data_IF_105962478711
#
_entry.id   IF_105962478711
#
_cell.length_a   1.000
_cell.length_b   1.000
_cell.length_c   1.000
_cell.angle_alpha   90.00
_cell.angle_beta   90.00
_cell.angle_gamma   90.00
#
_symmetry.space_group_name_H-M   'P 1'
#
loop_
_entity.id
_entity.type
_entity.pdbx_description
1 polymer ?
#
# COMPACT_ATOMS: atom_id res chain seq x y z
N UNK A 1 -7.82 -17.33 -2.10
CA UNK A 1 -7.39 -19.06 -2.11
C UNK A 1 -5.32 -17.85 -2.32
N UNK A 2 -4.92 -19.51 -2.35
CA UNK A 2 -3.08 -18.52 -2.06
C UNK A 2 -2.88 -18.43 -4.19
N UNK A 3 -3.50 -19.07 -4.84
CA UNK A 3 -3.39 -18.35 -6.12
C UNK A 3 -3.90 -17.28 -6.08
N UNK A 4 -5.04 -16.79 -5.94
CA UNK A 4 -5.39 -15.72 -5.91
C UNK A 4 -4.63 -14.27 -5.60
N UNK A 5 -4.03 -14.72 -4.20
CA UNK A 5 -2.76 -13.56 -3.64
C UNK A 5 -1.87 -13.75 -4.15
N UNK A 6 -1.04 -15.00 -5.08
CA UNK A 6 0.12 -15.04 -5.92
C UNK A 6 -0.47 -14.14 -6.97
N UNK A 7 -1.70 -14.15 -8.03
CA UNK A 7 -1.74 -13.21 -8.86
C UNK A 7 -1.95 -11.33 -8.37
N UNK A 8 -2.36 -11.40 -7.93
CA UNK A 8 -2.98 -10.25 -7.08
C UNK A 8 -1.52 -9.36 -6.57
N UNK A 9 -0.82 -10.26 -5.42
CA UNK A 9 0.46 -9.46 -5.38
C UNK A 9 1.98 -9.33 -6.66
N UNK A 10 1.74 -10.32 -7.35
CA UNK A 10 2.14 -10.22 -8.65
C UNK A 10 1.82 -9.11 -9.44
N UNK A 11 0.84 -8.57 -9.11
CA UNK A 11 0.15 -7.67 -10.32
C UNK A 11 0.47 -6.45 -9.88
N UNK A 12 0.12 -6.47 -8.15
CA UNK A 12 0.74 -5.10 -7.60
C UNK A 12 2.11 -4.43 -7.39
N UNK A 13 3.04 -5.57 -8.05
CA UNK A 13 4.39 -5.35 -7.86
C UNK A 13 5.01 -4.75 -8.76
N UNK A 14 3.98 -4.98 -10.46
CA UNK A 14 4.32 -4.43 -11.22
C UNK A 14 4.31 -2.66 -11.50
N UNK A 15 3.55 -2.25 -11.33
CA UNK A 15 3.40 -0.48 -11.04
C UNK A 15 4.69 0.21 -10.17
N UNK A 16 4.96 -0.25 -9.02
CA UNK A 16 5.42 -0.34 -8.17
C UNK A 16 7.54 -0.78 -8.25
N UNK A 17 7.52 -1.79 -9.09
CA UNK A 17 8.94 -2.24 -8.93
C UNK A 17 9.40 -2.14 -10.13
N UNK A 18 8.45 -2.86 -11.21
CA UNK A 18 9.04 -2.88 -12.48
C UNK A 18 8.82 -4.28 -12.97
N UNK A 19 8.27 -4.89 -11.93
CA UNK A 19 8.21 -6.74 -12.05
C UNK A 19 7.30 -7.38 -11.25
N UNK A 20 6.72 -8.46 -11.88
CA UNK A 20 5.35 -9.06 -11.15
C UNK A 20 6.18 -10.02 -10.40
N UNK A 21 7.28 -10.31 -10.42
CA UNK A 21 8.37 -10.48 -9.01
C UNK A 21 8.25 -10.46 -7.95
N UNK A 22 6.85 -10.11 -7.18
CA UNK A 22 7.04 -9.57 -5.54
C UNK A 22 7.16 -10.51 -4.28
N UNK A 23 8.57 -11.23 -4.70
CA UNK A 23 9.11 -11.95 -3.94
C UNK A 23 10.60 -11.59 -4.03
N UNK A 24 11.27 -10.64 -4.72
CA UNK A 24 12.08 -9.87 -5.08
C UNK A 24 12.79 -9.45 -3.69
N UNK A 25 13.81 -9.91 -3.19
CA UNK A 25 14.13 -9.53 -1.95
C UNK A 25 14.23 -7.55 -1.57
N UNK A 26 15.07 -7.06 -2.91
CA UNK A 26 15.33 -5.73 -3.02
C UNK A 26 14.12 -4.83 -2.09
N UNK A 27 12.82 -4.59 -2.90
CA UNK A 27 11.21 -4.37 -1.96
C UNK A 27 11.68 -4.15 -0.47
N UNK A 28 11.51 -5.98 0.13
CA UNK A 28 11.39 -5.63 1.39
C UNK A 28 12.54 -5.74 1.92
N UNK A 29 13.47 -5.36 1.42
CA UNK A 29 14.77 -4.52 2.41
C UNK A 29 14.97 -3.23 1.92
N UNK A 30 14.19 -2.82 1.30
CA UNK A 30 13.80 -1.27 1.27
C UNK A 30 13.81 -0.53 2.20
N UNK A 31 14.79 0.67 2.44
CA UNK A 31 14.64 1.74 3.49
C UNK A 31 15.51 2.62 3.01
N UNK A 32 14.38 4.21 2.56
CA UNK A 32 14.76 5.15 2.36
C UNK A 32 14.67 6.13 3.63
N UNK A 33 15.67 7.05 3.30
CA UNK A 33 15.38 8.26 4.27
C UNK A 33 14.55 9.32 3.49
N UNK A 34 14.07 9.96 4.44
CA UNK A 34 13.24 11.04 3.50
C UNK A 34 12.80 10.86 2.07
N UNK A 35 12.08 10.10 1.61
CA UNK A 35 11.94 9.82 -0.03
C UNK A 35 10.70 10.84 -0.69
N UNK A 36 10.24 11.52 -0.04
CA UNK A 36 9.19 13.15 0.07
C UNK A 36 10.32 14.13 -0.85
N UNK A 37 11.47 14.00 -0.07
CA UNK A 37 12.30 15.41 -0.29
C UNK A 37 13.21 14.60 -1.44
N UNK A 38 13.49 13.57 -1.76
CA UNK A 38 14.46 13.66 -3.05
C UNK A 38 13.60 13.58 -4.22
N UNK A 39 12.18 13.17 -4.05
CA UNK A 39 10.97 13.53 -4.78
C UNK A 39 10.63 14.66 -5.19
N UNK A 40 11.33 15.87 -4.14
CA UNK A 40 10.24 16.90 -4.09
C UNK A 40 8.78 17.60 -3.97
N UNK A 41 8.44 16.02 -3.35
CA UNK A 41 7.18 16.09 -2.48
C UNK A 41 7.49 17.38 -0.96
N UNK A 42 6.31 18.12 -1.17
CA UNK A 42 6.17 18.43 0.52
C UNK A 42 6.34 18.06 1.58
N UNK A 43 5.47 16.68 1.38
CA UNK A 43 4.95 16.24 2.44
C UNK A 43 6.13 15.68 3.57
N UNK A 44 6.18 14.95 4.72
CA UNK A 44 7.07 14.37 5.67
C UNK A 44 6.58 13.49 5.89
N UNK A 45 7.04 12.42 5.42
CA UNK A 45 7.20 10.57 6.26
C UNK A 45 8.27 10.30 6.95
N UNK A 46 9.17 10.59 6.95
CA UNK A 46 10.40 10.50 7.68
C UNK A 46 10.83 9.49 6.96
N UNK A 47 11.19 7.93 7.16
CA UNK A 47 11.67 6.91 6.63
C UNK A 47 10.31 6.14 5.62
N UNK A 48 10.82 5.82 4.64
CA UNK A 48 9.83 4.60 3.69
C UNK A 48 10.44 3.51 3.77
N UNK A 49 9.78 2.39 3.73
CA UNK A 49 10.17 0.86 3.99
C UNK A 49 9.32 -0.42 3.87
N UNK A 50 9.72 -0.88 3.06
CA UNK A 50 9.52 -2.45 3.10
C UNK A 50 8.17 -2.47 1.99
N UNK A 51 8.11 -3.58 1.31
CA UNK A 51 7.15 -3.72 -0.13
C UNK A 51 5.96 -3.14 -0.46
N UNK A 52 5.73 -1.91 0.37
CA UNK A 52 4.08 -1.65 0.63
C UNK A 52 4.43 0.12 1.73
N UNK A 53 5.96 0.42 1.74
CA UNK A 53 6.00 1.82 1.69
C UNK A 53 5.99 2.20 3.20
N UNK A 54 5.54 1.13 4.19
CA UNK A 54 5.32 1.84 5.76
C UNK A 54 6.40 2.92 5.84
N UNK A 55 5.26 4.06 6.39
CA UNK A 55 6.13 5.38 7.02
C UNK A 55 6.38 5.48 8.22
N UNK A 56 7.07 6.03 9.07
CA UNK A 56 7.75 5.99 10.27
C UNK A 56 6.83 7.36 10.95
N UNK A 57 6.66 8.29 9.94
CA UNK A 57 5.44 9.13 10.50
C UNK A 57 4.56 8.76 9.08
N UNK A 58 3.13 8.03 9.93
CA UNK A 58 1.70 7.55 9.25
C UNK A 58 1.91 6.07 9.83
N UNK A 59 2.19 5.20 9.10
CA UNK A 59 1.34 3.76 9.57
C UNK A 59 2.42 2.57 10.46
N UNK A 60 3.92 3.49 10.68
CA UNK A 60 4.98 2.63 11.42
C UNK A 60 4.47 2.47 12.91
N UNK A 61 3.61 3.24 13.89
CA UNK A 61 3.63 2.70 15.00
C UNK A 61 2.36 1.38 14.98
N UNK A 62 1.09 1.01 14.31
CA UNK A 62 0.88 -0.14 13.89
C UNK A 62 1.57 -1.18 13.43
N UNK A 63 2.55 -1.05 12.41
CA UNK A 63 3.43 -1.71 11.97
C UNK A 63 3.94 -2.14 13.34
N UNK A 64 5.08 -1.37 14.05
CA UNK A 64 6.00 -1.63 15.13
C UNK A 64 4.70 -2.47 16.20
N UNK A 65 3.89 -2.22 16.88
CA UNK A 65 3.25 -2.87 17.44
C UNK A 65 2.38 -4.23 17.44
N UNK A 66 1.77 -4.02 16.58
CA UNK A 66 1.10 -5.61 16.07
C UNK A 66 2.07 -6.72 14.42
N UNK A 67 2.72 -5.82 14.05
CA UNK A 67 3.72 -6.72 13.31
C UNK A 67 5.38 -7.00 13.56
N UNK A 68 6.15 -5.88 14.18
CA UNK A 68 7.49 -6.12 13.66
C UNK A 68 8.08 -6.27 15.49
N UNK A 69 6.97 -5.88 16.34
CA UNK A 69 7.59 -6.14 17.87
C UNK A 69 7.12 -7.74 18.05
N UNK A 70 6.08 -8.45 17.40
CA UNK A 70 5.56 -9.52 18.15
C UNK A 70 6.64 -10.31 17.32
N UNK A 71 7.26 -10.16 16.05
CA UNK A 71 7.04 -11.56 14.77
C UNK A 71 8.57 -11.39 14.85
N UNK A 72 9.29 -9.96 15.10
CA UNK A 72 11.05 -10.02 15.00
C UNK A 72 11.72 -9.56 16.35
N UNK A 73 11.05 -9.03 17.06
CA UNK A 73 11.23 -8.56 18.75
C UNK A 73 10.97 -9.53 19.67
N UNK A 74 9.89 -10.74 19.23
CA UNK A 74 9.04 -11.43 20.23
C UNK A 74 8.40 -10.57 21.66
N UNK A 75 7.96 -9.35 21.04
CA UNK A 75 7.30 -8.62 22.34
C UNK A 75 5.59 -8.50 22.03
N UNK A 76 4.87 -9.24 22.51
CA UNK A 76 3.39 -9.06 22.04
C UNK A 76 3.37 -8.13 22.92
N UNK A 77 1.54 -7.49 22.75
CA UNK A 77 1.27 -6.08 23.23
C UNK A 77 1.98 -5.00 23.56
N UNK A 78 3.04 -4.61 22.70
CA UNK A 78 4.07 -3.89 22.72
C UNK A 78 3.44 -2.29 22.50
N UNK A 79 3.79 -1.33 23.28
CA UNK A 79 3.10 -0.02 22.92
C UNK A 79 4.02 1.08 22.34
N UNK A 80 3.31 2.36 22.69
CA UNK A 80 4.47 3.60 21.67
C UNK A 80 5.28 3.87 22.64
N UNK A 81 5.55 3.39 24.19
CA UNK A 81 6.68 3.30 25.10
C UNK A 81 7.88 2.49 24.93
N UNK A 82 7.35 1.33 24.39
CA UNK A 82 8.18 0.01 23.71
C UNK A 82 8.95 0.19 22.64
N UNK A 83 7.73 1.40 21.48
CA UNK A 83 8.36 1.91 20.56
C UNK A 83 9.52 2.89 20.67
N UNK A 84 9.11 4.24 21.53
CA UNK A 84 10.26 5.05 22.06
C UNK A 84 11.45 4.04 22.46
N UNK A 85 11.42 3.87 23.08
CA UNK A 85 12.59 2.66 23.65
C UNK A 85 13.70 2.30 22.67
N UNK A 86 12.97 1.40 21.88
CA UNK A 86 13.26 0.74 20.51
C UNK A 86 14.10 1.89 19.78
N UNK A 87 13.51 3.11 19.09
CA UNK A 87 13.63 3.90 18.71
C UNK A 87 15.11 5.04 19.23
N UNK A 88 15.09 5.13 20.49
CA UNK A 88 16.19 5.23 21.22
C UNK A 88 17.30 4.61 21.11
N UNK A 89 17.03 3.30 21.23
CA UNK A 89 18.12 2.23 21.66
C UNK A 89 18.81 2.30 19.88
N UNK A 90 18.41 2.14 18.83
CA UNK A 90 19.09 1.81 17.93
C UNK A 90 19.43 3.38 16.91
N UNK A 91 19.17 4.70 17.34
CA UNK A 91 19.70 6.04 16.86
C UNK A 91 20.51 6.87 18.08
N UNK A 92 20.39 5.98 19.78
CA UNK A 92 21.71 6.55 20.30
C UNK A 92 21.07 8.06 20.80
N UNK A 93 19.89 8.38 20.35
CA UNK A 93 19.62 9.77 20.88
C UNK A 93 18.68 9.78 22.12
N UNK A 94 18.78 11.23 22.70
CA UNK A 94 18.24 11.19 23.99
C UNK A 94 16.74 10.63 23.85
N UNK A 95 15.93 10.14 24.87
CA UNK A 95 14.49 9.99 25.13
C UNK A 95 13.56 11.16 24.76
N UNK A 96 13.90 12.63 25.20
CA UNK A 96 13.43 13.86 25.16
C UNK A 96 13.35 14.40 23.58
N UNK A 97 14.18 13.76 22.71
CA UNK A 97 14.42 14.43 21.45
C UNK A 97 13.71 13.43 20.26
N UNK A 98 13.17 12.10 21.03
CA UNK A 98 12.01 11.18 20.46
C UNK A 98 10.98 11.72 20.18
N UNK A 99 10.11 11.44 19.25
CA UNK A 99 8.38 11.70 19.02
C UNK A 99 7.89 10.46 19.09
N UNK A 100 7.14 10.05 19.61
CA UNK A 100 6.38 8.71 19.64
C UNK A 100 5.20 8.70 20.26
N UNK A 101 4.22 8.08 19.21
CA UNK A 101 2.54 8.06 19.50
C UNK A 101 1.63 7.66 18.77
N UNK A 102 0.85 6.83 18.19
CA UNK A 102 0.11 6.44 17.24
C UNK A 102 -0.06 6.90 15.95
N UNK A 103 0.96 7.84 15.69
CA UNK A 103 0.58 8.82 14.60
C UNK A 103 2.27 8.96 14.01
N UNK A 104 3.29 8.54 15.04
CA UNK A 104 5.01 8.93 14.01
C UNK A 104 5.54 7.95 14.94
N UNK A 105 6.74 7.43 15.00
CA UNK A 105 8.16 7.50 15.19
C UNK A 105 9.30 8.43 14.78
N UNK A 106 9.63 9.70 15.11
CA UNK A 106 10.36 10.78 14.47
C UNK A 106 10.92 11.37 15.46
N UNK A 107 12.47 11.21 14.96
CA UNK A 107 13.81 12.03 15.70
C UNK A 107 13.96 13.19 15.92
N UNK A 108 14.10 14.50 16.34
CA UNK A 108 13.98 15.82 16.59
C UNK A 108 12.57 16.61 15.64
N UNK A 109 11.41 16.20 16.34
CA UNK A 109 10.36 16.65 15.30
C UNK A 109 10.40 17.68 15.08
N UNK A 110 11.14 18.84 15.97
CA UNK A 110 11.13 20.25 15.79
C UNK A 110 12.21 20.77 15.16
N UNK A 111 13.42 19.95 14.43
CA UNK A 111 14.27 20.42 13.61
C UNK A 111 13.77 20.43 12.12
N UNK A 112 14.15 21.22 11.11
CA UNK A 112 14.27 20.79 10.25
C UNK A 112 14.42 19.09 9.39
N UNK A 113 13.60 18.74 7.97
CA UNK A 113 14.13 17.51 7.70
C UNK A 113 15.35 17.73 7.00
N UNK A 114 16.01 18.41 6.44
CA UNK A 114 17.18 18.27 6.03
C UNK A 114 18.70 18.62 7.03
N UNK A 115 18.04 18.86 8.56
CA UNK A 115 19.13 18.94 9.44
C UNK A 115 20.20 16.96 9.41
N UNK A 116 21.21 17.44 9.79
CA UNK A 116 22.12 16.52 9.59
C UNK A 116 21.95 15.32 11.01
N UNK A 117 21.75 15.78 12.27
CA UNK A 117 21.50 14.94 13.60
C UNK A 117 19.78 14.24 13.31
N UNK A 118 19.22 15.43 12.51
CA UNK A 118 17.56 14.38 12.06
C UNK A 118 17.96 13.25 10.97
N UNK A 119 18.49 13.59 9.73
CA UNK A 119 18.57 12.27 8.48
C UNK A 119 19.69 11.46 9.20
N UNK A 120 20.68 11.63 10.39
CA UNK A 120 21.55 10.69 10.88
C UNK A 120 20.72 9.48 11.78
N UNK A 121 19.62 10.63 12.35
CA UNK A 121 18.33 9.11 13.44
C UNK A 121 18.09 8.58 12.38
N UNK A 122 17.44 9.12 11.47
CA UNK A 122 16.97 8.36 10.21
C UNK A 122 17.20 7.48 9.71
N UNK A 123 18.49 7.90 9.28
CA UNK A 123 19.50 6.71 8.71
C UNK A 123 19.44 5.56 9.97
N UNK A 124 20.16 6.00 10.99
CA UNK A 124 20.16 4.26 11.91
C UNK A 124 19.09 3.43 11.92
N UNK A 125 17.47 4.34 12.11
CA UNK A 125 16.17 3.33 11.83
C UNK A 125 16.52 2.79 11.16
N UNK A 126 16.91 3.04 9.61
CA UNK A 126 16.76 1.41 8.69
C UNK A 126 17.67 1.45 8.79
N UNK A 127 19.03 1.50 8.77
CA UNK A 127 20.07 0.23 9.50
C UNK A 127 19.36 -0.28 10.28
N UNK A 128 18.53 -0.18 10.83
CA UNK A 128 18.32 -1.23 12.13
C UNK A 128 17.19 -2.09 11.43
N UNK A 129 16.21 -1.41 10.73
CA UNK A 129 15.08 -2.24 10.05
C UNK A 129 15.84 -3.28 9.30
N UNK A 130 16.76 -2.68 7.91
CA UNK A 130 17.76 -3.68 7.35
C UNK A 130 18.61 -4.42 7.55
N UNK A 131 19.03 -4.57 8.92
CA UNK A 131 20.10 -5.26 9.88
C UNK A 131 19.25 -6.69 10.01
N UNK A 132 17.92 -6.21 10.62
CA UNK A 132 16.66 -7.24 10.99
C UNK A 132 16.53 -8.24 9.75
N UNK A 133 16.23 -7.27 8.38
CA UNK A 133 15.89 -8.38 7.30
C UNK A 133 17.16 -8.86 7.30
N UNK A 134 18.25 -8.90 7.27
CA UNK A 134 19.53 -9.77 6.82
C UNK A 134 20.10 -10.41 7.87
N UNK A 135 19.48 -10.35 9.63
CA UNK A 135 19.78 -11.42 10.30
C UNK A 135 18.51 -12.08 10.76
N UNK A 136 17.16 -11.73 10.20
CA UNK A 136 15.91 -12.57 10.89
C UNK A 136 14.75 -12.22 9.75
N UNK A 137 15.64 -12.52 8.68
CA UNK A 137 14.72 -12.46 7.25
C UNK A 137 13.20 -12.66 7.22
N UNK A 138 12.90 -14.32 7.43
CA UNK A 138 11.34 -14.81 7.45
C UNK A 138 10.68 -13.98 8.54
N UNK A 139 11.32 -13.74 9.58
CA UNK A 139 10.49 -13.27 10.72
C UNK A 139 10.18 -11.52 10.43
N UNK A 140 11.26 -10.78 9.52
CA UNK A 140 11.10 -9.56 9.29
C UNK A 140 9.84 -9.46 7.84
N UNK A 141 9.99 -10.54 7.20
CA UNK A 141 9.38 -10.95 5.76
C UNK A 141 7.78 -10.98 6.24
N UNK A 142 7.68 -11.82 7.40
CA UNK A 142 6.29 -12.22 7.99
C UNK A 142 5.44 -10.60 9.05
N UNK A 143 6.49 -10.22 9.73
CA UNK A 143 6.22 -8.75 10.37
C UNK A 143 5.61 -7.81 8.98
N UNK A 144 5.76 -7.75 7.93
CA UNK A 144 5.36 -7.42 6.67
C UNK A 144 4.00 -7.46 6.33
N UNK A 145 4.24 -8.85 6.15
CA UNK A 145 2.60 -9.31 5.46
C UNK A 145 1.73 -9.26 6.34
N UNK A 146 2.26 -9.43 8.30
CA UNK A 146 1.22 -9.11 8.98
C UNK A 146 0.57 -8.05 8.84
N UNK A 147 1.51 -6.89 8.64
CA UNK A 147 0.65 -5.29 8.41
C UNK A 147 0.05 -5.09 7.13
N UNK A 148 0.68 -5.91 6.03
CA UNK A 148 -0.28 -5.69 4.99
C UNK A 148 -1.87 -6.44 5.08
N UNK A 149 -2.02 -7.77 5.88
CA UNK A 149 -3.14 -8.31 6.66
C UNK A 149 -3.82 -6.87 6.89
N UNK A 150 -3.34 -6.65 8.28
CA UNK A 150 -4.05 -5.71 8.85
C UNK A 150 -4.12 -4.24 8.44
N UNK A 151 -3.75 -3.62 7.90
CA UNK A 151 -3.57 -2.46 7.12
C UNK A 151 -4.30 -2.13 5.90
N UNK A 152 -4.02 -3.44 5.00
CA UNK A 152 -4.54 -3.37 3.88
C UNK A 152 -6.00 -4.69 3.73
N UNK A 153 -5.38 -5.78 3.76
CA UNK A 153 -6.64 -6.79 3.51
C UNK A 153 -8.05 -6.21 4.26
N UNK A 154 -7.93 -5.97 6.10
CA UNK A 154 -9.24 -6.07 6.63
C UNK A 154 -9.93 -4.85 6.90
N UNK A 155 -9.31 -3.37 5.97
CA UNK A 155 -10.39 -2.35 5.55
C UNK A 155 -10.79 -2.83 3.84
N UNK A 156 -10.03 -3.56 3.55
CA UNK A 156 -10.82 -3.52 1.86
C UNK A 156 -11.92 -4.45 2.10
N UNK A 157 -12.28 -5.98 3.02
CA UNK A 157 -12.72 -6.77 3.42
C UNK A 157 -13.98 -5.81 3.98
N UNK A 158 -13.70 -5.13 5.02
CA UNK A 158 -14.93 -4.26 5.75
C UNK A 158 -15.14 -3.25 4.98
N UNK A 159 -14.49 -2.68 4.00
CA UNK A 159 -15.51 -1.77 2.93
C UNK A 159 -16.29 -2.40 1.70
N UNK A 160 -16.11 -3.78 1.56
CA UNK A 160 -16.45 -4.27 0.71
C UNK A 160 -17.43 -5.29 0.95
N UNK A 161 -17.70 -5.35 2.48
CA UNK A 161 -18.83 -6.19 2.94
C UNK A 161 -19.71 -4.29 3.08
N UNK A 162 -19.62 -3.90 3.47
CA UNK A 162 -20.54 -2.28 3.27
C UNK A 162 -21.36 -2.36 2.54
N UNK A 163 -20.49 -2.48 1.08
CA UNK A 163 -21.37 -2.31 0.03
C UNK A 163 -21.76 -3.79 -0.85
N UNK A 164 -21.87 -4.79 -0.15
CA UNK A 164 -22.94 -6.31 -0.34
C UNK A 164 -21.71 -6.93 -0.83
N UNK A 165 -20.69 -7.29 -1.04
CA UNK A 165 -19.57 -8.07 -1.73
C UNK A 165 -18.78 -8.55 -0.45
N UNK A 166 -19.12 -10.21 -0.43
CA UNK A 166 -18.55 -11.46 1.00
C UNK A 166 -18.15 -12.34 0.15
N UNK A 167 -18.33 -12.48 -0.66
CA UNK A 167 -17.84 -13.71 -1.59
C UNK A 167 -16.61 -13.36 -3.05
N UNK A 168 -15.74 -13.87 -2.58
CA UNK A 168 -14.25 -13.72 -3.70
C UNK A 168 -13.70 -15.08 -4.60
N UNK A 169 -14.61 -15.92 -4.45
CA UNK A 169 -14.02 -16.98 -5.20
C UNK A 169 -14.19 -16.35 -6.80
N UNK A 170 -15.25 -16.09 -7.22
CA UNK A 170 -15.95 -15.87 -8.65
C UNK A 170 -15.50 -14.52 -9.08
N UNK A 171 -15.82 -13.86 -7.98
CA UNK A 171 -15.19 -12.29 -8.58
C UNK A 171 -14.95 -11.73 -7.54
N UNK A 172 -13.36 -11.72 -7.86
CA UNK A 172 -12.42 -11.08 -7.16
C UNK A 172 -12.01 -9.35 -6.77
N UNK A 173 -13.51 -8.90 -6.45
CA UNK A 173 -13.25 -7.38 -6.29
C UNK A 173 -12.15 -7.38 -5.19
N UNK A 174 -11.75 -7.98 -4.80
CA UNK A 174 -10.63 -7.58 -3.50
C UNK A 174 -9.25 -7.44 -3.72
N UNK A 175 -8.84 -8.28 -5.63
CA UNK A 175 -7.77 -7.60 -6.31
C UNK A 175 -7.81 -6.31 -7.20
N UNK A 176 -8.60 -6.09 -6.89
CA UNK A 176 -9.00 -4.50 -7.65
C UNK A 176 -8.98 -3.28 -6.28
N UNK A 177 -9.64 -3.50 -5.34
CA UNK A 177 -9.52 -2.69 -4.11
C UNK A 177 -8.25 -2.98 -3.21
N UNK A 178 -7.75 -3.93 -3.63
CA UNK A 178 -6.06 -4.11 -2.73
C UNK A 178 -5.21 -3.00 -3.00
N UNK A 179 -5.09 -3.36 -4.53
CA UNK A 179 -4.11 -2.12 -4.92
C UNK A 179 -4.59 -0.72 -4.72
N UNK A 180 -6.05 -0.44 -4.83
CA UNK A 180 -6.25 0.93 -4.34
C UNK A 180 -6.50 1.43 -2.94
N UNK A 181 -6.08 0.48 -2.08
CA UNK A 181 -5.94 0.40 -0.49
C UNK A 181 -3.81 0.97 -0.34
N UNK A 182 -3.61 -0.09 -1.14
CA UNK A 182 -2.19 0.34 -0.86
C UNK A 182 -1.78 1.44 -1.12
N UNK A 183 -1.98 1.87 -2.60
CA UNK A 183 -1.48 3.17 -3.12
C UNK A 183 -2.54 4.73 -2.09
N UNK A 184 -3.64 4.32 -1.84
CA UNK A 184 -4.37 5.73 -1.32
C UNK A 184 -4.76 5.47 0.05
N UNK A 185 -4.32 4.64 0.72
CA UNK A 185 -5.06 4.10 1.99
C UNK A 185 -6.52 4.63 2.55
N UNK A 186 -7.44 5.11 1.46
CA UNK A 186 -8.93 5.78 1.32
C UNK A 186 -10.13 4.22 1.00
N UNK A 187 -9.66 3.09 0.96
CA UNK A 187 -10.55 2.53 0.37
C UNK A 187 -12.45 2.49 0.95
N UNK A 188 -12.15 3.09 2.36
CA UNK A 188 -13.77 3.09 2.61
C UNK A 188 -14.44 3.94 1.69
N UNK A 189 -13.65 4.72 1.03
CA UNK A 189 -14.45 5.68 0.41
C UNK A 189 -15.22 4.97 -1.01
N UNK A 190 -15.40 3.88 -0.60
CA UNK A 190 -16.06 2.52 -2.13
C UNK A 190 -17.34 2.83 -1.04
N UNK A 191 -17.86 3.20 -0.09
CA UNK A 191 -19.25 3.79 0.71
C UNK A 191 -19.97 4.69 -0.51
N UNK A 192 -18.96 5.42 -1.32
CA UNK A 192 -19.98 6.21 -2.24
C UNK A 192 -20.71 5.52 -3.19
N UNK A 193 -20.18 4.38 -3.58
CA UNK A 193 -20.84 2.96 -4.94
C UNK A 193 -22.44 2.98 -4.17
N UNK A 194 -23.06 2.58 -3.13
CA UNK A 194 -24.01 2.39 -2.52
C UNK A 194 -25.12 3.51 -3.43
N UNK A 195 -24.75 4.78 -3.53
CA UNK A 195 -25.49 5.82 -4.31
C UNK A 195 -25.31 6.12 -5.83
N UNK A 196 -24.25 4.62 -6.23
CA UNK A 196 -24.14 5.49 -7.88
C UNK A 196 -24.68 3.58 -8.19
N UNK A 197 -25.29 2.93 -7.52
CA UNK A 197 -25.49 1.45 -8.16
C UNK A 197 -27.17 1.72 -8.89
N UNK A 198 -27.82 2.92 -8.94
CA UNK A 198 -28.48 3.21 -9.85
C UNK A 198 -28.01 3.00 -11.79
N UNK A 199 -26.81 3.81 -11.62
CA UNK A 199 -26.13 3.67 -12.91
C UNK A 199 -25.27 2.43 -13.29
N UNK A 200 -25.50 1.36 -13.13
CA UNK A 200 -25.14 -0.08 -13.48
C UNK A 200 -26.04 -0.41 -14.64
N UNK A 201 -27.01 -0.14 -15.01
CA UNK A 201 -27.95 -0.46 -16.13
C UNK A 201 -27.84 -1.84 -16.25
N UNK A 202 -27.49 -2.08 -17.11
CA UNK A 202 -27.38 -4.08 -17.44
C UNK A 202 -26.46 -4.86 -16.96
N UNK A 203 -25.40 -3.90 -15.99
CA UNK A 203 -24.03 -4.50 -15.49
C UNK A 203 -24.37 -5.51 -14.42
N UNK A 204 -23.51 -6.61 -13.91
CA UNK A 204 -23.74 -6.89 -12.75
C UNK A 204 -23.04 -6.18 -11.88
N UNK A 205 -23.35 -6.47 -10.43
CA UNK A 205 -23.27 -5.25 -9.48
C UNK A 205 -21.54 -5.44 -9.72
N UNK A 206 -21.09 -6.61 -9.66
CA UNK A 206 -19.56 -6.80 -9.39
C UNK A 206 -18.97 -6.23 -10.70
N UNK A 207 -19.10 -6.63 -11.85
CA UNK A 207 -18.98 -5.81 -13.13
C UNK A 207 -18.92 -4.35 -13.23
N UNK A 208 -20.05 -3.50 -12.51
CA UNK A 208 -20.77 -2.63 -12.26
C UNK A 208 -19.60 -1.90 -11.40
N UNK A 209 -19.25 -2.48 -9.93
CA UNK A 209 -18.59 -2.11 -9.20
C UNK A 209 -16.71 -1.82 -9.78
N UNK A 210 -16.15 -3.02 -10.48
CA UNK A 210 -15.01 -2.68 -10.75
C UNK A 210 -15.15 -1.26 -11.92
N UNK A 211 -15.80 -2.02 -12.54
CA UNK A 211 -15.85 -0.42 -13.42
C UNK A 211 -15.44 0.61 -12.73
N UNK A 212 -16.36 0.82 -11.91
CA UNK A 212 -16.87 2.24 -11.12
C UNK A 212 -15.53 2.70 -10.42
N UNK A 213 -15.00 1.52 -9.63
CA UNK A 213 -13.58 1.88 -8.41
C UNK A 213 -12.31 2.20 -9.72
N UNK A 214 -12.82 1.62 -10.84
CA UNK A 214 -11.16 1.67 -11.47
C UNK A 214 -11.63 3.11 -12.47
N UNK A 215 -13.02 3.73 -12.71
CA UNK A 215 -12.85 5.37 -12.93
C UNK A 215 -12.77 5.85 -12.19
N UNK A 216 -13.02 5.64 -10.81
CA UNK A 216 -12.50 6.52 -9.68
C UNK A 216 -11.26 6.83 -9.05
N UNK A 217 -10.58 5.71 -9.41
CA UNK A 217 -8.87 5.62 -9.11
C UNK A 217 -7.94 6.14 -10.20
N UNK A 218 -8.52 6.22 -11.28
CA UNK A 218 -8.31 7.21 -13.01
C UNK A 218 -8.37 8.44 -12.41
N UNK A 219 -9.76 8.87 -11.81
CA UNK A 219 -9.36 10.18 -11.17
C UNK A 219 -9.04 10.92 -10.50
N UNK A 220 -8.63 9.69 -9.41
CA UNK A 220 -7.50 9.96 -8.13
C UNK A 220 -6.36 10.05 -8.78
N UNK A 221 -5.59 8.99 -9.41
CA UNK A 221 -4.25 9.19 -10.15
C UNK A 221 -4.30 10.49 -11.39
N UNK A 222 -5.01 10.85 -11.64
CA UNK A 222 -4.84 12.08 -12.57
C UNK A 222 -5.33 13.70 -12.60
N UNK A 223 -5.92 13.59 -10.98
CA UNK A 223 -5.86 14.86 -11.09
C UNK A 223 -4.64 15.47 -10.08
N UNK A 224 -4.28 16.55 -9.77
CA UNK A 224 -3.36 17.39 -9.16
C UNK A 224 -3.64 17.73 -8.16
N UNK A 225 -4.79 17.73 -7.64
CA UNK A 225 -5.52 18.39 -6.12
C UNK A 225 -5.98 16.46 -5.40
N UNK A 226 -5.46 15.67 -6.08
CA UNK A 226 -6.10 14.29 -5.55
C UNK A 226 -4.52 13.46 -5.86
N UNK A 227 -4.24 12.67 -5.97
CA UNK A 227 -3.16 11.79 -5.96
C UNK A 227 -1.93 11.96 -6.91
N UNK A 228 -2.39 13.27 -7.94
CA UNK A 228 -0.99 13.97 -8.81
C UNK A 228 -0.07 12.61 -9.52
N UNK A 229 -0.48 11.66 -9.69
CA UNK A 229 0.07 10.82 -10.31
C UNK A 229 -0.22 9.95 -11.58
N UNK A 230 -0.40 11.02 -12.44
CA UNK A 230 -1.38 11.13 -13.93
C UNK A 230 -0.16 10.29 -15.17
N UNK A 231 0.94 9.79 -14.67
CA UNK A 231 1.80 9.30 -15.12
C UNK A 231 1.85 7.65 -14.80
N UNK A 232 1.15 7.29 -13.84
CA UNK A 232 0.40 5.60 -13.46
C UNK A 232 -0.65 5.90 -13.41
N UNK A 233 -1.39 6.29 -13.79
CA UNK A 233 -3.35 6.17 -14.16
C UNK A 233 -3.47 4.95 -14.72
N UNK A 234 -2.29 4.20 -15.67
CA UNK A 234 -2.65 3.00 -16.59
C UNK A 234 -3.09 2.20 -15.43
N UNK A 235 -1.96 1.81 -13.94
CA UNK A 235 -2.42 1.37 -13.12
C UNK A 235 -3.33 0.47 -13.17
N UNK A 236 -4.76 0.68 -12.91
CA UNK A 236 -6.29 1.01 -12.51
C UNK A 236 -6.92 0.06 -14.05
N UNK A 237 -6.45 0.69 -14.98
CA UNK A 237 -6.96 -0.49 -15.78
C UNK A 237 -6.41 -1.37 -16.18
N UNK A 238 -5.35 -1.92 -15.82
CA UNK A 238 -4.22 -2.97 -15.56
C UNK A 238 -4.72 -4.00 -15.32
N UNK A 239 -5.87 -3.82 -14.00
CA UNK A 239 -6.22 -4.15 -12.86
C UNK A 239 -7.33 -4.85 -13.68
N UNK A 240 -8.51 -3.91 -13.89
CA UNK A 240 -9.43 -3.72 -14.37
C UNK A 240 -9.62 -5.00 -15.84
N UNK A 241 -8.40 -4.64 -16.75
CA UNK A 241 -8.39 -6.27 -17.52
C UNK A 241 -8.32 -7.04 -17.45
N UNK A 242 -6.94 -7.58 -16.16
CA UNK A 242 -6.98 -8.56 -15.70
C UNK A 242 -8.24 -9.07 -15.42
N UNK A 243 -9.23 -8.60 -14.64
CA UNK A 243 -10.41 -8.75 -13.69
C UNK A 243 -11.02 -9.28 -14.71
N UNK A 244 -11.52 -8.57 -16.27
CA UNK A 244 -12.04 -8.89 -17.52
C UNK A 244 -11.76 -10.28 -17.97
N UNK A 245 -10.61 -10.58 -17.95
CA UNK A 245 -9.74 -11.58 -18.73
C UNK A 245 -10.13 -13.15 -17.82
N UNK A 246 -9.95 -12.87 -16.45
CA UNK A 246 -9.85 -13.41 -15.26
C UNK A 246 -10.74 -12.98 -14.26
N UNK A 247 -12.16 -13.25 -13.57
CA UNK A 247 -12.55 -12.27 -13.09
C UNK A 247 -12.37 -12.97 -11.29
N UNK A 248 -11.64 -14.40 -11.09
CA UNK A 248 -11.07 -14.99 -10.37
C UNK A 248 -9.77 -13.79 -9.66
N UNK A 249 -9.05 -13.38 -10.85
CA UNK A 249 -7.82 -12.62 -10.59
C UNK A 249 -6.79 -13.95 -10.06
N UNK A 250 -6.97 -15.26 -9.98
CA UNK A 250 -6.09 -16.57 -9.75
C UNK A 250 -5.01 -16.76 -10.80
N UNK A 251 -4.97 -16.24 -11.69
CA UNK A 251 -3.72 -17.09 -12.65
C UNK A 251 -2.22 -15.50 -12.76
N UNK A 252 -1.65 -15.83 -12.52
CA UNK A 252 -0.07 -14.98 -12.69
C UNK A 252 0.07 -14.81 -13.80
N UNK A 253 -0.36 -15.97 -15.03
CA UNK A 253 0.21 -15.82 -16.18
C UNK A 253 -0.75 -15.08 -17.38
N UNK A 254 -2.26 -14.95 -16.41
CA UNK A 254 -3.02 -14.17 -17.00
C UNK A 254 -2.53 -12.55 -16.91
N UNK A 255 -1.95 -12.25 -15.48
CA UNK A 255 -1.24 -11.21 -15.12
C UNK A 255 -0.10 -10.65 -15.95
N UNK A 256 0.98 -11.27 -16.39
CA UNK A 256 1.84 -11.63 -17.09
C UNK A 256 1.68 -10.52 -18.61
N UNK A 257 0.49 -11.77 -18.89
CA UNK A 257 0.10 -12.08 -20.54
C UNK A 257 -0.46 -10.28 -20.51
N UNK A 258 -1.46 -9.93 -19.54
CA UNK A 258 -1.85 -8.58 -19.68
C UNK A 258 -0.81 -7.18 -19.83
N UNK A 259 -0.28 -7.31 -18.71
CA UNK A 259 1.00 -6.56 -18.60
C UNK A 259 1.86 -6.49 -20.07
N UNK A 260 2.68 -7.73 -20.47
CA UNK A 260 3.19 -7.66 -21.69
C UNK A 260 2.69 -6.98 -23.02
N UNK A 261 1.69 -7.28 -23.11
CA UNK A 261 0.49 -7.15 -23.99
C UNK A 261 0.18 -5.53 -24.64
N UNK A 262 -0.08 -5.04 -23.19
CA UNK A 262 -1.32 -3.85 -22.98
C UNK A 262 -0.18 -2.63 -21.74
N UNK A 263 0.37 -2.82 -20.84
CA UNK A 263 0.98 -2.27 -20.15
C UNK A 263 2.66 -2.53 -20.16
N UNK A 264 3.57 -2.33 -21.61
CA UNK A 264 5.00 -2.84 -21.18
C UNK A 264 5.59 -1.40 -20.70
N UNK A 265 6.51 -1.52 -20.01
CA UNK A 265 7.83 -0.78 -19.77
C UNK A 265 6.99 0.23 -18.47
N UNK A 266 6.12 -0.03 -17.81
CA UNK A 266 5.24 0.27 -16.89
C UNK A 266 4.72 2.04 -17.41
N UNK A 267 4.41 1.80 -18.13
CA UNK A 267 3.52 2.53 -18.75
C UNK A 267 2.09 2.00 -20.08
N UNK A 268 1.03 3.07 -20.25
CA UNK A 268 -0.01 2.74 -20.80
C UNK A 268 -1.05 3.31 -20.88
N UNK A 269 -2.42 3.35 -21.38
CA UNK A 269 -3.63 4.30 -21.59
C UNK A 269 -4.43 4.15 -20.41
N UNK A 270 -5.20 5.01 -20.06
CA UNK A 270 -6.02 4.92 -19.12
C UNK A 270 -7.14 5.50 -19.18
N UNK A 271 -7.98 4.58 -20.05
CA UNK A 271 -9.82 5.39 -20.57
C UNK A 271 -10.43 4.97 -19.66
N UNK A 272 -11.52 6.24 -19.42
CA UNK A 272 -12.74 5.85 -18.13
C UNK A 272 -13.57 5.10 -18.80
N UNK A 273 -14.52 4.64 -17.73
CA UNK A 273 -16.01 3.92 -18.75
C UNK A 273 -16.97 4.70 -19.55
N UNK A 274 -16.55 6.26 -19.27
CA UNK A 274 -17.43 6.99 -19.98
C UNK A 274 -19.11 6.71 -19.29
N UNK A 275 -19.06 6.04 -18.07
CA UNK A 275 -20.49 5.99 -17.37
C UNK A 275 -21.23 7.51 -16.61
N UNK A 276 -21.67 7.78 -16.59
CA UNK A 276 -22.21 9.26 -14.97
C UNK A 276 -22.69 8.38 -13.89
N UNK A 277 -21.55 8.45 -13.32
CA UNK A 277 -21.81 8.15 -12.00
C UNK A 277 -22.48 9.10 -11.10
N UNK A 278 -23.40 9.06 -10.19
CA UNK A 278 -24.37 9.82 -9.79
C UNK A 278 -23.57 10.01 -8.52
N UNK A 279 -22.76 9.87 -7.85
CA UNK A 279 -21.53 10.39 -7.39
C UNK A 279 -20.21 9.20 -7.06
N UNK A 280 -19.45 10.05 -7.47
CA UNK A 280 -17.89 10.43 -7.08
C UNK A 280 -17.39 9.50 -5.91
N UNK A 281 -16.55 9.01 -5.10
CA UNK A 281 -15.51 8.58 -4.24
C UNK A 281 -15.21 10.12 -3.38
#
# INVERSE_FOLDING_TARGET
TVNQWQAVLSMDAYPENGTTNYQDPEPWRYCEVDYEHNEGISDYRGNTFGPVGVTTVGDFPDYFKNAYAPYVLGKTGATNTDMKNWGVQVTGIAASDMKADDSRLDPYPNLSRTNSKKKAALTKICQALQSDFDNRQAQHVMSHYAHIDSDKLLPVLDALKKIGFTSFSQYNLVGLAFQVQVNTGFIGSISAFSQSKSACGSMTPETCFATYLTDQYIRWLSSSSLGDDKGNCWRANMALDIYKQDPTMSNVSVVTSIINSKYPNNSGKCPTSGVKWSKNM
#
